data_IF_426056586915
#
_entry.id   IF_426056586915
#
_cell.length_a   1.000
_cell.length_b   1.000
_cell.length_c   1.000
_cell.angle_alpha   90.00
_cell.angle_beta   90.00
_cell.angle_gamma   90.00
#
_symmetry.space_group_name_H-M   'P 1'
#
loop_
_entity.id
_entity.type
_entity.pdbx_description
1 polymer ?
#
# COMPACT_ATOMS: atom_id res chain seq x y z
N UNK A 1 8.24 28.04 -12.58
CA UNK A 1 7.10 27.93 -11.60
C UNK A 1 6.86 26.04 -12.01
N UNK A 2 7.28 25.34 -10.76
CA UNK A 2 6.85 23.97 -10.93
C UNK A 2 5.17 24.06 -10.81
N UNK A 3 4.17 23.72 -11.40
CA UNK A 3 2.75 23.71 -10.62
C UNK A 3 2.75 22.35 -9.91
N UNK A 4 2.17 23.00 -8.74
CA UNK A 4 1.80 22.53 -7.28
C UNK A 4 0.88 20.88 -7.67
N UNK A 5 1.10 20.06 -6.66
CA UNK A 5 0.08 18.36 -6.90
C UNK A 5 0.36 18.45 -8.01
N UNK A 6 0.78 18.18 -9.05
CA UNK A 6 0.95 17.59 -10.72
C UNK A 6 1.23 16.10 -10.58
N UNK A 7 1.86 15.64 -9.94
CA UNK A 7 2.20 14.65 -9.59
C UNK A 7 1.66 13.13 -8.69
N UNK A 8 0.78 14.05 -7.99
CA UNK A 8 0.07 13.12 -7.00
C UNK A 8 -0.55 12.36 -7.46
N UNK A 9 -0.88 11.41 -7.13
CA UNK A 9 -1.67 10.13 -8.14
C UNK A 9 -2.82 10.19 -7.15
N UNK A 10 -3.02 10.76 -5.81
CA UNK A 10 -3.98 10.57 -4.68
C UNK A 10 -5.79 11.00 -5.30
N UNK A 11 -5.70 12.03 -5.77
CA UNK A 11 -6.91 12.20 -6.59
C UNK A 11 -7.68 11.95 -7.57
N UNK A 12 -6.47 10.97 -8.79
CA UNK A 12 -7.28 10.30 -9.64
C UNK A 12 -7.19 8.63 -9.40
N UNK A 13 -6.64 8.15 -8.49
CA UNK A 13 -6.24 6.69 -8.21
C UNK A 13 -6.84 6.44 -6.88
N UNK A 14 -7.48 7.21 -6.28
CA UNK A 14 -7.76 6.75 -4.72
C UNK A 14 -9.33 6.10 -4.82
N UNK A 15 -10.17 6.42 -5.33
CA UNK A 15 -11.34 5.45 -6.10
C UNK A 15 -10.67 4.32 -6.54
N UNK A 16 -10.26 3.91 -6.85
CA UNK A 16 -9.47 2.26 -8.05
C UNK A 16 -8.87 1.86 -7.06
N UNK A 17 -8.04 2.44 -5.98
CA UNK A 17 -7.88 1.92 -5.10
C UNK A 17 -8.99 1.11 -4.04
N UNK A 18 -9.44 2.28 -3.45
CA UNK A 18 -10.38 1.86 -1.90
C UNK A 18 -11.25 0.89 -2.90
N UNK A 19 -11.86 0.85 -4.24
CA UNK A 19 -13.19 -0.05 -4.86
C UNK A 19 -12.13 -1.78 -5.52
N UNK A 20 -10.86 -1.09 -5.65
CA UNK A 20 -9.95 -2.70 -5.55
C UNK A 20 -9.83 -3.59 -4.32
N UNK A 21 -9.63 -2.22 -3.26
CA UNK A 21 -9.45 -3.01 -1.88
C UNK A 21 -11.04 -3.93 -1.63
N UNK A 22 -12.35 -3.07 -1.21
CA UNK A 22 -13.01 -3.19 -0.67
C UNK A 22 -13.81 -4.99 -1.90
N UNK A 23 -13.52 -4.84 -3.33
CA UNK A 23 -14.00 -6.07 -3.80
C UNK A 23 -12.91 -7.49 -3.78
N UNK A 24 -11.44 -6.93 -3.39
CA UNK A 24 -10.78 -8.15 -2.69
C UNK A 24 -10.36 -8.72 -1.67
N UNK A 25 -10.94 -7.41 -0.38
CA UNK A 25 -11.39 -7.86 0.91
C UNK A 25 -12.27 -8.84 0.99
N UNK A 26 -13.60 -8.61 0.04
CA UNK A 26 -15.12 -9.72 -0.36
C UNK A 26 -14.64 -10.70 -0.96
N UNK A 27 -13.56 -11.57 -1.31
CA UNK A 27 -13.44 -12.05 -1.78
C UNK A 27 -13.38 -12.46 -3.48
N UNK A 28 -14.01 -11.47 -4.47
CA UNK A 28 -14.43 -11.30 -5.82
C UNK A 28 -12.98 -11.65 -6.41
N UNK A 29 -13.13 -12.57 -7.51
CA UNK A 29 -12.24 -13.89 -8.14
C UNK A 29 -11.82 -13.04 -9.38
N UNK A 30 -12.48 -11.80 -9.86
CA UNK A 30 -12.52 -11.08 -11.26
C UNK A 30 -11.01 -10.65 -11.18
N UNK A 31 -9.95 -10.61 -10.62
CA UNK A 31 -8.51 -10.35 -10.27
C UNK A 31 -8.72 -9.10 -9.77
N UNK A 32 -9.50 -8.95 -8.95
CA UNK A 32 -9.52 -7.32 -7.91
C UNK A 32 -8.72 -7.44 -6.90
N UNK A 33 -8.04 -8.62 -6.41
CA UNK A 33 -6.79 -8.77 -5.53
C UNK A 33 -5.55 -8.00 -6.48
N UNK A 34 -5.53 -8.52 -7.78
CA UNK A 34 -4.16 -8.28 -8.51
C UNK A 34 -3.97 -6.63 -8.89
N UNK A 35 -5.59 -6.53 -8.83
CA UNK A 35 -5.68 -4.66 -9.24
C UNK A 35 -5.24 -3.76 -8.21
N UNK A 36 -5.90 -4.40 -6.78
CA UNK A 36 -5.47 -3.59 -5.44
C UNK A 36 -3.87 -3.73 -5.30
N UNK A 37 -3.23 -4.61 -5.61
CA UNK A 37 -2.07 -4.85 -5.77
C UNK A 37 -1.06 -4.11 -6.57
N UNK A 38 -1.64 -3.58 -7.64
CA UNK A 38 -1.43 -2.78 -8.52
C UNK A 38 -1.15 -1.29 -8.36
N UNK A 39 -2.62 -1.16 -7.97
CA UNK A 39 -3.23 0.38 -7.53
C UNK A 39 -1.92 0.80 -6.17
N UNK A 40 -2.26 -0.06 -5.25
CA UNK A 40 -1.25 0.62 -3.75
C UNK A 40 0.02 0.43 -4.28
N UNK A 41 0.72 -0.02 -4.88
CA UNK A 41 2.01 0.00 -5.79
C UNK A 41 2.23 1.44 -5.89
N UNK A 42 1.42 1.96 -6.98
CA UNK A 42 1.65 3.49 -7.06
C UNK A 42 1.65 4.15 -6.06
N UNK A 43 0.67 4.10 -4.81
CA UNK A 43 0.83 5.25 -3.43
C UNK A 43 2.10 4.88 -2.53
N UNK A 44 2.71 4.14 -2.74
CA UNK A 44 4.15 4.14 -2.14
C UNK A 44 5.44 4.84 -2.27
N UNK A 45 6.00 5.37 -3.10
CA UNK A 45 6.46 6.38 -3.74
C UNK A 45 6.16 7.66 -3.13
N UNK A 46 7.04 8.44 -2.91
CA UNK A 46 7.08 10.06 -2.92
C UNK A 46 6.94 10.34 -4.01
N UNK A 47 6.15 11.76 -3.57
CA UNK A 47 4.96 12.17 -4.61
C UNK A 47 4.84 13.70 -3.98
N UNK A 48 4.83 14.71 -5.24
CA UNK A 48 4.44 16.49 -4.48
C UNK A 48 3.11 16.36 -3.78
N UNK A 49 2.83 15.42 -2.64
CA UNK A 49 1.76 15.34 -2.29
C UNK A 49 1.27 16.08 -1.07
N UNK A 50 1.04 17.76 -0.57
CA UNK A 50 0.84 18.18 0.28
C UNK A 50 -0.73 17.34 0.73
N UNK A 51 0.13 17.08 2.77
CA UNK A 51 -1.31 16.69 3.71
C UNK A 51 -1.84 18.40 3.62
N UNK A 52 -3.28 18.63 3.99
CA UNK A 52 -3.78 19.69 4.10
C UNK A 52 -3.48 20.75 5.41
N UNK A 53 -3.19 20.33 6.60
CA UNK A 53 -2.44 20.12 7.81
C UNK A 53 -0.89 20.95 7.85
N UNK A 54 -0.24 20.18 6.59
CA UNK A 54 1.45 20.49 6.31
C UNK A 54 1.75 22.02 5.88
N UNK A 55 0.36 22.74 5.49
CA UNK A 55 0.66 23.79 4.61
C UNK A 55 0.94 25.22 5.50
N UNK A 56 2.53 24.96 5.43
CA UNK A 56 3.64 26.03 5.96
C UNK A 56 4.59 26.43 4.58
N UNK A 57 4.97 27.91 4.24
CA UNK A 57 5.27 27.81 3.79
C UNK A 57 6.91 27.72 3.19
N UNK A 58 7.29 27.10 4.15
CA UNK A 58 8.72 26.64 4.11
C UNK A 58 9.70 25.53 3.39
N UNK A 59 8.52 24.17 3.07
CA UNK A 59 8.21 23.12 3.52
C UNK A 59 7.95 22.31 2.08
N UNK A 60 8.72 21.63 1.13
CA UNK A 60 8.39 21.15 0.32
C UNK A 60 7.30 19.98 0.34
N UNK A 61 6.83 19.25 0.69
CA UNK A 61 6.41 18.18 1.62
C UNK A 61 6.00 16.71 0.19
N UNK A 62 7.06 16.45 -0.31
CA UNK A 62 7.27 15.28 -1.14
C UNK A 62 7.02 14.35 0.04
N UNK A 63 5.88 13.66 0.10
CA UNK A 63 5.79 12.09 1.25
C UNK A 63 5.12 11.22 0.16
N UNK A 64 5.12 9.65 0.77
CA UNK A 64 4.18 8.98 -0.09
C UNK A 64 2.77 9.11 -0.40
N UNK A 65 1.98 8.77 -1.29
CA UNK A 65 0.52 9.61 -1.67
C UNK A 65 -0.16 8.29 -0.59
N UNK A 66 0.27 7.25 -0.43
CA UNK A 66 -0.71 6.20 0.34
C UNK A 66 -0.91 7.04 2.50
N UNK A 67 -0.15 8.21 2.36
CA UNK A 67 -0.06 9.16 3.68
C UNK A 67 -1.61 9.80 3.82
N UNK A 68 -2.10 10.27 2.43
CA UNK A 68 -3.26 10.81 1.93
C UNK A 68 -4.59 10.10 2.62
N UNK A 69 -4.54 8.88 2.30
CA UNK A 69 -5.88 8.01 2.43
C UNK A 69 -5.96 7.81 3.97
N UNK A 70 -5.14 8.52 5.23
CA UNK A 70 -5.55 8.73 6.52
C UNK A 70 -6.07 7.62 7.02
N UNK A 71 -7.11 7.28 7.84
CA UNK A 71 -7.61 6.03 8.43
C UNK A 71 -7.64 4.95 7.79
N UNK A 72 -7.67 4.88 6.26
CA UNK A 72 -7.56 3.72 5.11
C UNK A 72 -6.42 3.07 5.04
N UNK A 73 -5.15 3.86 5.25
CA UNK A 73 -3.99 3.33 5.16
C UNK A 73 -3.81 2.14 5.87
N UNK A 74 -4.41 1.88 7.02
CA UNK A 74 -4.17 0.73 8.03
C UNK A 74 -4.63 -0.68 7.13
N UNK A 75 -5.84 -0.18 7.14
CA UNK A 75 -7.62 -1.19 5.93
C UNK A 75 -6.25 -1.81 4.87
N UNK A 76 -5.66 -1.04 4.16
CA UNK A 76 -4.84 -0.89 3.04
C UNK A 76 -3.38 -1.80 3.16
N UNK A 77 -2.49 -1.47 4.26
CA UNK A 77 -1.37 -2.43 4.57
C UNK A 77 -1.86 -3.87 5.13
N UNK A 78 -3.03 -3.56 6.27
CA UNK A 78 -3.52 -5.78 6.53
C UNK A 78 -4.00 -6.03 5.20
N UNK A 79 -4.65 -5.58 4.43
CA UNK A 79 -5.42 -6.59 3.34
C UNK A 79 -3.82 -6.91 2.56
N UNK A 80 -2.91 -5.72 2.40
CA UNK A 80 -1.27 -6.20 1.79
C UNK A 80 -1.17 -7.28 2.42
N UNK A 81 -0.98 -7.39 3.90
CA UNK A 81 0.18 -8.26 4.70
C UNK A 81 -0.85 -9.52 4.10
N UNK A 82 -2.15 -9.76 4.42
CA UNK A 82 -3.47 -10.93 4.40
C UNK A 82 -2.54 -11.58 2.55
N UNK A 83 -2.73 -10.72 2.13
CA UNK A 83 -1.81 -11.34 0.73
C UNK A 83 -0.44 -11.83 1.14
N UNK A 84 -0.01 -11.66 1.18
CA UNK A 84 1.62 -11.49 1.23
C UNK A 84 2.00 -12.75 1.79
N UNK A 85 1.41 -12.87 3.14
CA UNK A 85 1.12 -14.02 4.02
C UNK A 85 0.66 -15.13 3.83
N UNK A 86 -0.55 -15.22 2.63
CA UNK A 86 -1.03 -15.95 2.05
C UNK A 86 -1.72 -16.70 2.97
N UNK A 87 -2.94 -15.90 4.10
CA UNK A 87 -3.94 -15.73 4.81
C UNK A 87 -4.81 -17.06 4.50
N UNK A 88 -5.69 -17.82 5.16
CA UNK A 88 -5.97 -18.70 5.00
C UNK A 88 -6.95 -18.77 3.54
N UNK A 89 -7.82 -17.62 3.98
CA UNK A 89 -8.52 -16.76 2.94
C UNK A 89 -8.45 -16.78 1.04
N UNK A 90 -6.84 -16.40 1.35
CA UNK A 90 -5.88 -16.24 0.18
C UNK A 90 -5.23 -17.00 -0.17
N UNK A 91 -5.32 -18.19 0.71
CA UNK A 91 -4.61 -19.30 0.08
C UNK A 91 -4.99 -20.24 -1.56
N UNK A 92 -6.36 -20.01 -1.51
CA UNK A 92 -7.13 -20.47 -3.09
C UNK A 92 -5.80 -20.34 -4.44
N UNK A 93 -6.43 -20.82 -5.48
CA UNK A 93 -5.16 -21.09 -6.50
C UNK A 93 -5.41 -19.58 -7.28
N UNK A 94 -6.59 -19.08 -7.39
CA UNK A 94 -6.70 -18.11 -8.19
C UNK A 94 -6.18 -16.81 -7.69
N UNK A 95 -5.62 -16.46 -5.96
CA UNK A 95 -4.85 -15.66 -5.64
C UNK A 95 -3.70 -15.83 -5.73
N UNK A 96 -3.22 -16.85 -6.24
CA UNK A 96 -1.70 -17.33 -6.18
C UNK A 96 -1.10 -15.63 -7.40
N UNK A 97 -1.73 -15.48 -8.09
CA UNK A 97 -0.21 -14.35 -8.75
C UNK A 97 -1.25 -12.96 -7.93
N UNK A 98 -2.07 -12.44 -6.99
CA UNK A 98 -1.69 -11.42 -6.15
C UNK A 98 -1.06 -11.62 -4.93
N UNK A 99 -0.90 -12.70 -4.08
CA UNK A 99 -0.10 -13.44 -3.24
C UNK A 99 1.40 -12.66 -3.69
N UNK A 100 1.61 -13.41 -4.40
CA UNK A 100 3.38 -13.01 -5.26
C UNK A 100 3.63 -11.97 -5.50
N UNK A 101 2.58 -11.05 -5.81
CA UNK A 101 3.05 -9.65 -6.23
C UNK A 101 2.64 -8.89 -4.50
N UNK A 102 1.76 -9.27 -4.01
CA UNK A 102 1.85 -8.42 -2.53
C UNK A 102 2.66 -9.08 -1.90
N UNK A 103 3.52 -9.96 -1.90
CA UNK A 103 4.72 -10.45 -1.53
C UNK A 103 6.07 -9.45 -2.00
N UNK A 104 5.92 -9.11 -2.98
CA UNK A 104 7.13 -8.35 -3.52
C UNK A 104 7.03 -6.82 -3.42
N UNK A 105 5.64 -6.44 -2.97
CA UNK A 105 5.38 -5.18 -2.62
C UNK A 105 5.68 -4.59 -1.11
N UNK A 106 4.99 -5.80 -0.25
CA UNK A 106 5.25 -5.50 1.37
C UNK A 106 6.99 -6.04 1.48
N UNK A 107 7.57 -6.87 1.17
CA UNK A 107 9.04 -6.72 1.42
C UNK A 107 9.67 -5.41 0.89
N UNK A 108 9.51 -4.32 0.19
CA UNK A 108 10.09 -3.77 -0.67
C UNK A 108 10.48 -2.32 0.32
N UNK A 109 11.51 -1.95 0.19
CA UNK A 109 11.75 -0.58 0.68
C UNK A 109 11.02 0.70 0.57
N UNK A 110 10.31 0.71 -0.64
CA UNK A 110 9.17 1.52 -0.50
C UNK A 110 8.14 1.49 0.14
N UNK A 111 7.66 0.17 0.04
CA UNK A 111 6.70 0.06 1.87
C UNK A 111 7.40 0.03 2.69
N UNK A 112 8.09 -0.17 3.15
CA UNK A 112 9.00 -0.22 4.43
C UNK A 112 9.25 1.61 5.11
N UNK A 113 9.67 2.63 3.73
CA UNK A 113 9.77 3.87 3.96
C UNK A 113 8.40 4.35 4.10
N UNK A 114 6.81 3.59 3.63
CA UNK A 114 6.11 4.18 4.52
C UNK A 114 5.07 3.83 5.67
N UNK A 115 5.60 3.15 6.69
CA UNK A 115 5.39 2.88 7.61
C UNK A 115 5.78 3.47 8.87
N UNK A 116 5.14 5.11 9.40
CA UNK A 116 5.70 5.36 10.81
C UNK A 116 4.81 4.84 11.98
N UNK A 117 5.13 5.27 12.65
CA UNK A 117 4.48 5.16 14.11
C UNK A 117 3.76 3.62 14.83
N UNK A 118 2.77 4.01 14.99
CA UNK A 118 2.28 2.67 15.60
C UNK A 118 2.26 1.45 14.20
N UNK A 119 2.36 2.18 12.84
CA UNK A 119 2.48 1.22 11.68
C UNK A 119 3.84 0.12 12.09
N UNK A 120 5.07 1.45 12.02
CA UNK A 120 6.14 0.84 11.91
C UNK A 120 6.48 0.14 12.85
N UNK A 121 5.69 -0.10 14.16
CA UNK A 121 5.71 -0.95 15.04
C UNK A 121 5.05 -2.40 15.25
N UNK A 122 4.00 -2.40 14.15
CA UNK A 122 3.35 -3.79 14.03
C UNK A 122 3.63 -4.18 12.72
N UNK A 123 4.26 -3.82 11.74
CA UNK A 123 4.26 -4.04 10.59
C UNK A 123 6.02 -4.49 10.42
N UNK A 124 7.01 -3.94 10.71
CA UNK A 124 8.38 -4.09 10.73
C UNK A 124 9.27 -5.60 11.53
N UNK A 125 8.36 -6.07 12.42
CA UNK A 125 8.93 -7.65 13.03
C UNK A 125 8.15 -8.34 11.89
N UNK A 126 6.95 -8.08 11.46
CA UNK A 126 6.62 -9.53 10.21
C UNK A 126 7.06 -9.22 8.89
N UNK A 127 7.71 -7.84 8.73
CA UNK A 127 8.01 -7.98 7.52
C UNK A 127 9.65 -8.82 7.52
N UNK A 128 10.26 -8.79 8.88
CA UNK A 128 11.86 -9.35 9.11
C UNK A 128 11.48 -11.00 9.42
N UNK A 129 10.11 -11.11 9.72
CA UNK A 129 9.59 -12.83 9.50
C UNK A 129 9.81 -13.13 8.65
N UNK A 130 9.40 -12.40 7.46
CA UNK A 130 8.80 -12.80 6.44
C UNK A 130 10.05 -13.04 5.30
N UNK A 131 10.65 -12.31 5.54
CA UNK A 131 11.93 -11.97 4.74
C UNK A 131 13.31 -13.16 5.34
N UNK A 132 12.90 -13.56 6.96
CA UNK A 132 13.89 -15.23 7.11
C UNK A 132 13.38 -16.01 6.46
N UNK A 133 11.63 -16.54 6.11
CA UNK A 133 11.14 -17.38 5.66
C UNK A 133 11.12 -17.46 4.24
N UNK A 134 12.15 -16.38 3.23
CA UNK A 134 12.23 -16.40 2.12
C UNK A 134 13.67 -16.93 1.75
N UNK A 135 14.70 -16.32 2.68
CA UNK A 135 16.10 -17.32 2.59
C UNK A 135 16.21 -18.49 2.80
N UNK A 136 15.26 -19.29 3.05
CA UNK A 136 14.94 -20.82 3.51
C UNK A 136 14.48 -21.67 2.34
#
# INVERSE_FOLDING_TARGET
>A
MSEFNKTCPFEDRYIKLDQAYHECAKGFTKGSCNRFVAEIKLFLPEYDCQRSFDSTEKVEYIVPAIWLTGAAQEDFVDLLYKLASGNEFYKAKWFKSARRQAKAVFLSPEFENTLDGYMAEMYFPLIEEMRRKHHQ
#
